data_IF_723187259598
#
_entry.id   IF_723187259598
#
_cell.length_a   1.000
_cell.length_b   1.000
_cell.length_c   1.000
_cell.angle_alpha   90.00
_cell.angle_beta   90.00
_cell.angle_gamma   90.00
#
_symmetry.space_group_name_H-M   'P 1'
#
loop_
_entity.id
_entity.type
_entity.pdbx_description
1 polymer ?
#
# COMPACT_ATOMS: atom_id res chain seq x y z
N UNK A 1 56.61 6.15 14.23
CA UNK A 1 55.30 7.02 14.89
C UNK A 1 54.78 7.76 13.54
N UNK A 2 54.99 8.18 12.76
CA UNK A 2 54.18 9.41 11.72
C UNK A 2 53.47 7.93 11.14
N UNK A 3 53.85 6.88 10.51
CA UNK A 3 52.93 5.37 9.79
C UNK A 3 52.10 5.63 10.73
N UNK A 4 52.22 5.02 12.23
CA UNK A 4 51.26 5.00 13.23
C UNK A 4 49.97 5.90 13.52
N UNK A 5 50.14 6.80 13.48
CA UNK A 5 49.06 7.98 13.54
C UNK A 5 48.07 8.00 12.49
N UNK A 6 49.22 8.12 11.04
CA UNK A 6 48.05 7.81 9.66
C UNK A 6 46.82 6.41 9.69
N UNK A 7 47.84 5.25 10.34
CA UNK A 7 47.25 4.18 10.57
C UNK A 7 45.63 4.13 11.43
N UNK A 8 46.21 4.98 12.78
CA UNK A 8 45.15 5.21 13.58
C UNK A 8 43.33 6.14 13.10
N UNK A 9 44.18 7.28 12.43
CA UNK A 9 43.47 8.08 11.48
C UNK A 9 42.25 7.07 10.25
N UNK A 10 43.18 6.43 9.98
CA UNK A 10 42.05 5.40 8.76
C UNK A 10 41.15 4.59 9.61
N UNK A 11 41.71 4.42 10.78
CA UNK A 11 40.53 3.11 11.77
C UNK A 11 39.64 3.74 11.90
N UNK A 12 39.62 4.91 12.46
CA UNK A 12 39.09 6.14 13.31
C UNK A 12 37.81 6.71 12.19
N UNK A 13 38.14 6.66 10.24
CA UNK A 13 37.44 6.89 9.70
C UNK A 13 36.23 5.78 9.03
N UNK A 14 36.57 4.60 9.02
CA UNK A 14 36.07 3.94 8.57
C UNK A 14 34.70 3.66 8.90
N UNK A 15 34.03 4.05 10.21
CA UNK A 15 32.61 3.46 11.08
C UNK A 15 31.74 5.07 10.94
N UNK A 16 32.76 5.89 9.98
CA UNK A 16 32.02 7.39 9.68
C UNK A 16 31.26 7.39 8.54
N UNK A 17 32.18 6.15 7.62
CA UNK A 17 31.78 5.95 6.20
C UNK A 17 30.62 5.17 6.36
N UNK A 18 30.09 4.16 7.70
CA UNK A 18 28.81 3.47 7.36
C UNK A 18 27.92 4.73 7.59
N UNK A 19 28.05 5.45 8.88
CA UNK A 19 26.74 6.43 9.28
C UNK A 19 26.23 7.11 7.81
N UNK A 20 27.21 7.53 7.19
CA UNK A 20 26.59 8.31 5.76
C UNK A 20 26.00 7.29 5.09
N UNK A 21 25.54 6.36 5.29
CA UNK A 21 24.86 5.34 4.08
C UNK A 21 23.25 5.54 4.59
N UNK A 22 22.81 6.84 3.88
CA UNK A 22 21.19 7.00 4.23
C UNK A 22 20.73 6.03 3.84
N UNK A 23 19.64 5.82 4.27
CA UNK A 23 18.93 4.20 4.74
C UNK A 23 17.94 4.37 2.96
N UNK A 24 17.90 2.99 2.95
CA UNK A 24 17.33 2.22 1.95
C UNK A 24 16.43 3.04 1.31
N UNK A 25 16.96 3.42 -0.01
CA UNK A 25 15.61 4.11 -0.95
C UNK A 25 15.05 2.72 -2.41
N UNK A 26 13.43 2.95 -1.97
CA UNK A 26 12.74 1.81 -2.75
C UNK A 26 11.92 2.69 -3.42
N UNK A 27 12.12 2.19 -4.80
CA UNK A 27 11.26 2.71 -6.08
C UNK A 27 10.06 1.54 -6.80
N UNK A 28 9.37 2.30 -7.32
CA UNK A 28 8.34 1.58 -7.99
C UNK A 28 7.42 2.53 -8.95
N UNK A 29 7.53 1.98 -10.16
CA UNK A 29 7.31 2.73 -11.32
C UNK A 29 5.79 2.32 -11.62
N UNK A 30 4.47 3.18 -12.40
CA UNK A 30 3.09 3.50 -12.45
C UNK A 30 3.55 3.35 -13.84
N UNK A 31 2.95 2.92 -14.97
CA UNK A 31 3.20 2.94 -16.32
C UNK A 31 2.23 4.00 -16.63
N UNK A 32 0.89 4.18 -15.94
CA UNK A 32 -0.07 4.98 -15.82
C UNK A 32 -0.74 5.37 -14.63
N UNK A 33 -1.28 6.57 -14.34
CA UNK A 33 -1.16 7.37 -13.28
C UNK A 33 -1.52 8.54 -13.72
N UNK A 34 -2.68 9.31 -12.98
CA UNK A 34 -3.35 10.42 -12.70
C UNK A 34 -3.75 10.68 -11.10
N UNK A 35 -3.43 10.11 -10.20
CA UNK A 35 -3.95 10.41 -8.87
C UNK A 35 -3.48 8.97 -7.92
N UNK A 36 -2.90 9.27 -7.01
CA UNK A 36 -2.36 8.28 -6.53
C UNK A 36 -2.16 8.34 -5.21
N UNK A 37 -3.32 7.33 -4.28
CA UNK A 37 -3.33 7.57 -2.70
C UNK A 37 -2.40 6.52 -2.12
N UNK A 38 -1.49 6.78 -1.08
CA UNK A 38 -0.62 5.67 -0.38
C UNK A 38 -0.64 5.46 0.99
N UNK A 39 -1.36 4.57 1.40
CA UNK A 39 -0.86 4.06 2.68
C UNK A 39 -0.01 3.03 3.20
N UNK A 40 0.91 3.46 4.20
CA UNK A 40 1.96 3.06 5.00
C UNK A 40 1.34 2.70 6.36
N UNK A 41 1.70 1.63 6.53
CA UNK A 41 1.68 0.87 7.61
C UNK A 41 2.81 0.16 7.96
N UNK A 42 3.13 -0.36 9.17
CA UNK A 42 4.13 -1.02 9.81
C UNK A 42 4.01 -2.25 10.87
N UNK A 43 4.94 -2.79 10.85
CA UNK A 43 4.80 -3.92 12.31
C UNK A 43 4.71 -3.48 13.94
N UNK A 44 5.00 -2.07 13.67
CA UNK A 44 5.24 -1.30 15.34
C UNK A 44 4.80 0.61 14.91
N UNK A 45 4.70 1.08 16.03
CA UNK A 45 4.12 2.57 15.88
C UNK A 45 5.42 3.01 14.74
N UNK A 46 4.92 4.06 13.58
CA UNK A 46 5.86 4.33 13.03
C UNK A 46 6.23 5.96 13.40
N UNK A 47 7.54 6.17 13.90
CA UNK A 47 7.85 7.60 14.54
C UNK A 47 8.37 8.37 13.29
N UNK A 48 7.94 9.58 13.55
CA UNK A 48 8.01 10.79 13.29
C UNK A 48 9.35 10.64 12.48
N UNK A 49 9.12 10.75 10.80
CA UNK A 49 10.65 11.02 10.29
C UNK A 49 11.66 9.99 10.12
N UNK A 50 10.80 8.65 10.03
CA UNK A 50 11.31 7.18 9.97
C UNK A 50 11.93 7.22 8.22
N UNK A 51 10.32 7.76 7.15
CA UNK A 51 10.83 7.43 6.13
C UNK A 51 10.76 9.18 5.49
N UNK A 52 10.85 9.25 4.11
CA UNK A 52 10.79 10.62 3.43
C UNK A 52 10.04 10.04 1.70
N UNK A 53 9.00 10.43 1.47
CA UNK A 53 8.14 10.17 0.39
C UNK A 53 9.00 11.51 -0.68
N UNK A 54 9.94 11.18 -1.55
CA UNK A 54 10.30 12.14 -2.59
C UNK A 54 9.58 12.86 -3.50
N UNK A 55 8.53 12.33 -3.87
CA UNK A 55 7.64 12.80 -5.15
C UNK A 55 7.01 13.82 -4.17
N UNK A 56 6.13 14.55 -5.40
CA UNK A 56 5.20 15.52 -5.04
C UNK A 56 3.75 14.76 -4.65
N UNK A 57 3.84 14.44 -3.47
CA UNK A 57 2.73 13.74 -2.81
C UNK A 57 2.94 14.72 -1.34
N UNK A 58 1.05 15.16 -1.07
CA UNK A 58 0.96 15.45 0.09
C UNK A 58 0.78 14.66 1.56
N UNK A 59 1.02 15.18 2.57
CA UNK A 59 0.61 14.53 3.91
C UNK A 59 -0.94 14.45 3.91
N UNK A 60 -1.77 13.38 4.01
CA UNK A 60 -3.59 13.86 4.24
C UNK A 60 -4.21 12.91 5.29
N UNK A 61 -3.37 13.03 6.18
CA UNK A 61 -3.18 12.21 7.68
C UNK A 61 -1.88 11.23 8.13
N UNK A 62 -2.17 10.84 9.23
CA UNK A 62 -1.11 9.87 9.86
C UNK A 62 -0.66 8.68 9.01
N UNK A 63 0.72 8.95 8.01
CA UNK A 63 0.76 7.72 7.22
C UNK A 63 -0.03 7.67 5.89
N UNK A 64 -0.79 8.58 5.64
CA UNK A 64 -1.76 8.55 4.20
C UNK A 64 -1.04 9.76 3.69
N UNK A 65 -1.01 9.46 2.52
CA UNK A 65 0.02 10.55 1.25
C UNK A 65 -0.97 10.25 0.09
N UNK A 66 -0.99 11.44 -0.56
CA UNK A 66 -2.05 12.13 -1.44
C UNK A 66 -1.16 12.69 -2.79
N UNK A 67 -0.74 11.98 -3.96
CA UNK A 67 0.05 12.51 -4.87
C UNK A 67 -0.26 12.82 -6.26
N UNK A 68 -0.16 13.88 -6.60
CA UNK A 68 -0.11 14.21 -8.36
C UNK A 68 0.69 13.40 -8.96
N UNK A 69 0.36 12.26 -9.78
CA UNK A 69 0.82 11.52 -10.98
C UNK A 69 0.58 11.94 -11.74
N UNK A 70 1.04 11.14 -12.81
CA UNK A 70 1.18 10.78 -14.83
C UNK A 70 1.66 9.88 -15.03
N UNK A 71 1.34 9.72 -16.28
CA UNK A 71 1.66 8.60 -17.00
C UNK A 71 3.33 8.34 -16.69
N UNK A 72 3.95 7.22 -16.70
CA UNK A 72 5.24 7.09 -16.15
C UNK A 72 6.12 7.43 -14.54
N UNK A 73 4.51 7.57 -13.54
CA UNK A 73 5.33 8.04 -12.34
C UNK A 73 6.15 6.83 -11.93
N UNK A 74 7.14 7.61 -11.17
CA UNK A 74 7.93 6.82 -10.29
C UNK A 74 7.71 7.20 -8.85
N UNK A 75 6.88 6.44 -7.76
CA UNK A 75 6.88 6.39 -6.70
C UNK A 75 8.46 6.24 -5.94
N UNK A 76 8.44 6.90 -5.07
CA UNK A 76 10.05 6.96 -4.32
C UNK A 76 10.09 7.09 -3.30
N UNK A 77 10.26 6.24 -2.09
CA UNK A 77 10.46 6.58 -0.71
C UNK A 77 12.03 6.19 -0.18
N UNK A 78 12.61 6.99 0.70
CA UNK A 78 13.42 7.05 1.30
C UNK A 78 13.32 7.06 2.82
N UNK A 79 14.27 5.88 3.42
CA UNK A 79 13.93 5.38 4.77
C UNK A 79 15.40 6.54 5.52
N UNK A 80 15.06 6.83 6.57
CA UNK A 80 15.88 7.03 7.32
C UNK A 80 16.87 5.99 8.03
N UNK A 81 18.61 6.47 8.08
CA UNK A 81 19.28 5.40 9.17
C UNK A 81 18.76 4.98 10.45
N UNK A 82 17.72 4.87 11.04
CA UNK A 82 17.19 4.79 12.41
C UNK A 82 16.06 4.37 11.99
N UNK A 83 15.41 4.16 10.76
CA UNK A 83 14.25 3.22 10.19
C UNK A 83 14.05 1.86 11.25
N UNK A 84 13.49 1.08 12.24
CA UNK A 84 13.77 -0.03 12.68
C UNK A 84 12.20 -1.41 12.19
N UNK A 85 11.39 -0.52 11.28
CA UNK A 85 9.93 -1.29 11.28
C UNK A 85 10.22 -1.84 9.79
N UNK A 86 9.53 -2.77 9.92
CA UNK A 86 9.09 -3.38 8.57
C UNK A 86 7.69 -2.73 8.07
N UNK A 87 7.85 -1.55 6.33
CA UNK A 87 6.85 -1.10 6.12
C UNK A 87 6.05 -1.76 5.09
N UNK A 88 4.74 -1.27 4.58
CA UNK A 88 4.26 -2.06 4.01
C UNK A 88 2.98 -0.94 3.27
N UNK A 89 3.86 -0.59 1.94
CA UNK A 89 2.55 0.21 1.20
C UNK A 89 1.73 -0.37 0.74
N UNK A 90 0.27 0.49 0.32
CA UNK A 90 -0.76 0.15 -0.08
C UNK A 90 -1.54 1.12 -0.55
N UNK A 91 -0.72 1.39 -2.47
CA UNK A 91 -1.20 1.54 -3.48
C UNK A 91 -2.08 2.17 -4.17
N UNK A 92 -3.46 2.68 -4.07
CA UNK A 92 -4.75 2.91 -4.37
C UNK A 92 -4.60 4.38 -5.59
N UNK A 93 -4.52 3.48 -6.87
CA UNK A 93 -4.01 4.53 -7.99
C UNK A 93 -5.31 4.94 -9.18
N UNK A 94 -5.66 5.49 -9.32
CA UNK A 94 -6.64 5.88 -10.63
C UNK A 94 -5.50 6.17 -11.86
N UNK A 95 -6.05 6.05 -12.89
CA UNK A 95 -5.48 6.29 -14.15
C UNK A 95 -6.37 6.10 -15.13
N UNK A 96 -6.29 7.04 -16.05
CA UNK A 96 -7.74 6.98 -17.32
C UNK A 96 -6.66 6.04 -18.88
N UNK A 97 -7.93 5.03 -18.60
CA UNK A 97 -7.55 4.42 -19.77
C UNK A 97 -8.92 4.97 -20.95
N UNK A 98 -8.51 5.61 -21.72
CA UNK A 98 -9.10 5.92 -22.73
C UNK A 98 -9.51 4.42 -23.74
N UNK A 99 -10.60 4.13 -23.55
CA UNK A 99 -11.15 3.15 -23.93
C UNK A 99 -11.60 4.18 -25.22
N UNK A 100 -11.30 3.65 -26.40
CA UNK A 100 -12.00 3.81 -27.75
C UNK A 100 -13.01 3.20 -28.15
N UNK A 101 -13.98 4.03 -27.71
CA UNK A 101 -15.08 3.38 -28.38
C UNK A 101 -14.41 3.32 -30.03
N UNK A 102 -15.34 1.38 -30.17
CA UNK A 102 -14.91 1.09 -31.29
C UNK A 102 -15.93 2.30 -32.19
N UNK A 103 -15.53 3.21 -33.19
CA UNK A 103 -16.26 3.59 -33.71
C UNK A 103 -17.11 2.92 -34.73
N UNK A 104 -18.38 2.46 -34.31
CA UNK A 104 -19.51 2.34 -35.15
C UNK A 104 -19.81 2.99 -36.10
N UNK A 105 -18.29 3.85 -36.77
CA UNK A 105 -18.49 4.50 -38.25
C UNK A 105 -18.74 3.63 -39.50
N UNK A 106 -20.41 3.32 -39.40
CA UNK A 106 -20.92 2.25 -40.60
C UNK A 106 -21.68 3.49 -41.08
N UNK A 107 -21.58 4.59 -41.12
CA UNK A 107 -21.98 5.78 -42.09
C UNK A 107 -21.90 6.88 -42.48
N UNK A 108 -21.18 7.04 -43.46
CA UNK A 108 -20.48 8.46 -44.06
C UNK A 108 -20.87 9.71 -43.44
N UNK A 109 -20.40 10.47 -43.84
CA UNK A 109 -20.66 12.24 -43.43
C UNK A 109 -19.29 12.96 -42.60
N UNK A 110 -18.75 12.81 -43.79
CA UNK A 110 -17.19 14.36 -43.75
C UNK A 110 -17.76 15.47 -43.45
N UNK A 111 -17.32 15.90 -42.62
CA UNK A 111 -17.25 17.65 -42.31
C UNK A 111 -16.45 17.81 -41.18
N UNK A 112 -15.72 18.98 -40.69
CA UNK A 112 -15.19 19.55 -39.92
C UNK A 112 -14.94 19.34 -38.96
N UNK A 113 -13.69 19.55 -38.19
CA UNK A 113 -13.40 20.39 -36.99
C UNK A 113 -13.90 20.94 -35.71
N UNK A 114 -13.86 20.57 -34.78
CA UNK A 114 -13.47 21.63 -33.66
C UNK A 114 -12.82 21.07 -32.39
N UNK A 115 -11.89 21.27 -31.94
CA UNK A 115 -11.61 20.94 -30.34
C UNK A 115 -11.92 21.00 -29.43
N UNK A 116 -12.27 19.82 -28.85
CA UNK A 116 -13.20 19.75 -27.37
C UNK A 116 -12.47 19.30 -26.40
N UNK A 117 -12.12 20.07 -25.18
CA UNK A 117 -11.17 19.61 -23.66
C UNK A 117 -12.02 18.82 -23.22
N UNK A 118 -10.69 17.37 -23.69
CA UNK A 118 -11.50 16.62 -22.65
C UNK A 118 -11.70 15.97 -21.66
N UNK A 119 -13.18 16.96 -20.79
CA UNK A 119 -13.27 15.77 -19.69
C UNK A 119 -13.43 14.72 -19.63
N UNK A 120 -12.77 13.29 -19.61
CA UNK A 120 -12.82 11.89 -19.16
C UNK A 120 -14.33 11.61 -18.42
N UNK A 121 -15.20 11.72 -18.76
CA UNK A 121 -16.30 10.92 -18.31
C UNK A 121 -16.18 9.20 -18.99
N UNK A 122 -15.67 8.43 -17.66
CA UNK A 122 -15.64 7.05 -17.81
C UNK A 122 -16.72 6.56 -18.00
N UNK A 123 -17.33 5.77 -19.39
CA UNK A 123 -18.31 5.05 -19.86
C UNK A 123 -17.70 3.18 -18.94
N UNK A 124 -18.15 3.12 -18.14
CA UNK A 124 -17.83 1.86 -17.96
C UNK A 124 -20.00 0.96 -18.21
N UNK A 125 -19.31 0.19 -19.43
CA UNK A 125 -21.22 -0.75 -19.73
C UNK A 125 -21.35 -1.49 -19.05
N UNK A 126 -21.94 -1.73 -18.19
CA UNK A 126 -22.23 -2.46 -17.47
C UNK A 126 -23.37 -3.24 -17.96
N UNK A 127 -23.77 -4.76 -18.03
CA UNK A 127 -25.02 -5.64 -18.05
C UNK A 127 -25.54 -6.49 -16.88
N UNK A 128 -26.40 -6.07 -16.47
CA UNK A 128 -27.05 -5.94 -15.48
C UNK A 128 -28.14 -7.09 -15.44
N UNK A 129 -27.89 -8.15 -16.15
CA UNK A 129 -28.80 -9.42 -15.78
C UNK A 129 -27.88 -10.48 -14.97
N UNK A 130 -26.62 -10.38 -14.21
CA UNK A 130 -26.19 -10.78 -13.59
C UNK A 130 -25.97 -10.09 -12.03
N UNK A 131 -25.80 -10.40 -11.14
CA UNK A 131 -25.08 -9.85 -9.92
C UNK A 131 -23.65 -9.39 -10.32
N UNK A 132 -23.44 -7.92 -10.05
CA UNK A 132 -22.27 -7.86 -10.28
C UNK A 132 -22.00 -6.30 -9.03
N UNK A 133 -20.70 -6.44 -8.90
CA UNK A 133 -19.71 -5.51 -7.82
C UNK A 133 -19.05 -4.18 -8.47
N UNK A 134 -19.04 -2.86 -7.77
CA UNK A 134 -18.70 -1.97 -8.46
C UNK A 134 -17.77 -0.91 -7.50
N UNK A 135 -16.89 -1.24 -7.55
CA UNK A 135 -15.84 0.46 -6.73
C UNK A 135 -15.86 1.29 -7.06
N UNK A 136 -16.87 2.40 -6.23
CA UNK A 136 -17.08 3.80 -6.84
C UNK A 136 -16.43 4.48 -6.26
N UNK A 137 -15.58 5.77 -6.27
CA UNK A 137 -15.46 7.12 -5.81
C UNK A 137 -16.04 7.54 -5.98
N UNK A 138 -15.98 9.10 -5.20
CA UNK A 138 -16.87 9.92 -4.99
C UNK A 138 -16.95 11.13 -6.49
N UNK A 139 -17.99 11.37 -6.57
CA UNK A 139 -17.76 12.44 -8.03
C UNK A 139 -17.64 11.55 -9.61
N UNK A 140 -17.32 10.03 -9.49
CA UNK A 140 -17.36 10.06 -10.78
C UNK A 140 -18.33 9.30 -10.96
N UNK A 141 -19.01 9.44 -12.16
CA UNK A 141 -20.00 9.45 -12.68
C UNK A 141 -19.79 7.91 -13.79
N UNK A 142 -20.35 6.90 -12.92
CA UNK A 142 -20.33 5.15 -13.63
C UNK A 142 -21.61 5.18 -14.70
N UNK A 143 -21.86 4.40 -15.86
CA UNK A 143 -22.28 4.56 -16.64
C UNK A 143 -23.13 3.23 -16.65
N UNK A 144 -23.98 2.52 -16.99
CA UNK A 144 -24.29 1.18 -16.93
C UNK A 144 -25.57 1.09 -18.20
N UNK A 145 -25.64 -0.08 -18.54
CA UNK A 145 -27.03 -0.25 -19.56
C UNK A 145 -28.38 -1.48 -18.58
N UNK A 146 -29.39 -0.63 -18.44
CA UNK A 146 -30.79 -1.91 -17.98
C UNK A 146 -31.91 -2.16 -18.86
N UNK A 147 -32.27 -2.79 -19.12
CA UNK A 147 -33.37 -3.22 -20.66
C UNK A 147 -32.61 -2.14 -22.13
N UNK A 148 -31.64 -2.66 -22.07
CA UNK A 148 -31.21 -1.40 -23.19
C UNK A 148 -31.19 -0.20 -23.03
N UNK A 149 -30.99 0.52 -21.93
CA UNK A 149 -31.28 1.80 -21.32
C UNK A 149 -30.12 2.12 -20.80
N UNK A 150 -29.40 3.34 -21.07
CA UNK A 150 -28.16 4.07 -20.45
C UNK A 150 -28.53 4.61 -19.23
N UNK A 151 -28.01 4.35 -18.18
CA UNK A 151 -27.93 4.74 -16.87
C UNK A 151 -26.69 5.42 -16.36
N UNK A 152 -26.80 6.47 -15.49
CA UNK A 152 -25.70 6.90 -14.63
C UNK A 152 -26.17 6.70 -13.37
N UNK A 153 -24.86 6.36 -13.11
CA UNK A 153 -24.44 6.31 -11.23
C UNK A 153 -23.54 7.21 -10.70
N UNK A 154 -23.56 8.09 -9.56
CA UNK A 154 -22.75 8.87 -8.92
C UNK A 154 -22.65 8.82 -7.57
N UNK A 155 -21.70 8.37 -7.05
CA UNK A 155 -21.42 9.00 -5.57
C UNK A 155 -20.93 10.28 -4.88
N UNK A 156 -22.24 10.88 -4.66
CA UNK A 156 -21.80 11.81 -3.90
C UNK A 156 -21.05 12.73 -2.70
N UNK A 157 -21.25 11.65 -1.53
CA UNK A 157 -20.60 11.55 -0.39
C UNK A 157 -20.28 9.75 -0.02
N UNK A 158 -18.78 10.05 0.37
CA UNK A 158 -19.01 8.75 1.63
C UNK A 158 -18.53 9.36 2.96
N UNK A 159 -19.13 8.53 3.67
CA UNK A 159 -18.85 8.30 5.34
C UNK A 159 -18.43 7.10 5.73
N UNK A 160 -18.17 6.94 7.18
CA UNK A 160 -17.28 5.84 7.51
C UNK A 160 -18.88 4.42 7.42
N UNK A 161 -20.02 4.98 7.07
CA UNK A 161 -20.92 4.10 7.56
C UNK A 161 -21.83 3.72 6.26
N UNK A 162 -21.75 4.58 5.36
CA UNK A 162 -22.90 4.45 3.94
C UNK A 162 -22.31 5.75 3.11
N UNK A 163 -22.63 5.87 1.82
CA UNK A 163 -22.67 6.87 0.84
C UNK A 163 -24.24 7.21 0.36
N UNK A 164 -23.71 8.43 -0.25
CA UNK A 164 -24.68 9.20 -0.82
C UNK A 164 -24.73 8.96 -2.42
N UNK A 165 -25.59 8.80 -3.05
CA UNK A 165 -25.23 8.91 -4.37
C UNK A 165 -26.49 9.37 -5.24
N UNK A 166 -26.10 9.66 -6.37
CA UNK A 166 -27.33 10.31 -7.05
C UNK A 166 -27.31 9.16 -8.56
N UNK A 167 -28.58 8.74 -9.07
CA UNK A 167 -28.71 7.92 -10.47
C UNK A 167 -29.63 8.60 -11.58
N UNK A 168 -29.45 8.19 -12.83
CA UNK A 168 -29.44 9.10 -14.06
C UNK A 168 -29.74 10.74 -13.57
N UNK A 169 -28.94 11.25 -13.16
CA UNK A 169 -28.56 12.58 -13.74
C UNK A 169 -29.76 13.70 -12.53
N UNK A 170 -30.21 12.80 -11.63
CA UNK A 170 -30.68 13.53 -10.00
C UNK A 170 -32.24 12.79 -10.03
N UNK A 171 -32.82 12.04 -11.01
CA UNK A 171 -33.99 11.58 -10.85
C UNK A 171 -34.11 10.79 -9.11
N UNK A 172 -33.12 9.86 -8.82
CA UNK A 172 -32.78 9.40 -8.03
C UNK A 172 -32.09 9.92 -6.97
N UNK A 173 -32.10 10.18 -5.58
CA UNK A 173 -30.78 10.37 -4.86
C UNK A 173 -31.14 9.84 -3.20
N UNK A 174 -30.15 9.46 -3.02
CA UNK A 174 -30.84 8.40 -1.88
C UNK A 174 -29.12 8.09 -0.80
N UNK A 175 -29.51 7.46 0.03
CA UNK A 175 -28.38 6.86 0.76
C UNK A 175 -28.46 5.44 0.95
N UNK A 176 -27.24 4.62 0.70
CA UNK A 176 -27.03 3.35 1.05
C UNK A 176 -26.04 2.88 2.26
N UNK A 177 -26.90 2.64 2.97
CA UNK A 177 -25.91 2.09 4.48
C UNK A 177 -25.02 0.63 4.55
N UNK A 178 -24.18 0.51 5.00
CA UNK A 178 -23.66 -1.01 4.86
C UNK A 178 -24.75 -2.20 5.20
N UNK A 179 -24.57 -3.15 4.34
CA UNK A 179 -25.15 -4.37 4.12
C UNK A 179 -26.82 -4.26 4.38
N UNK A 180 -27.29 -2.79 3.78
CA UNK A 180 -28.87 -2.67 3.84
C UNK A 180 -29.04 -2.80 2.58
N UNK A 181 -29.85 -3.39 1.85
CA UNK A 181 -30.32 -3.68 0.04
C UNK A 181 -31.31 -2.77 0.22
N UNK A 182 -31.18 -1.97 -0.60
CA UNK A 182 -32.37 -0.48 -1.03
C UNK A 182 -33.16 -1.37 -2.61
N UNK A 183 -34.18 -1.43 -2.87
CA UNK A 183 -34.49 -1.48 -4.34
C UNK A 183 -35.26 0.03 -4.79
N UNK A 184 -34.97 -0.24 -6.38
CA UNK A 184 -35.04 1.41 -6.98
C UNK A 184 -35.95 0.70 -8.37
N UNK A 185 -36.83 1.35 -8.62
CA UNK A 185 -37.17 2.04 -10.02
C UNK A 185 -36.42 3.13 -10.73
N UNK A 186 -36.06 2.10 -11.97
CA UNK A 186 -34.48 3.29 -12.77
C UNK A 186 -35.10 3.76 -14.00
N UNK A 187 -36.57 3.06 -14.35
CA UNK A 187 -37.52 3.50 -15.89
C UNK A 187 -38.69 4.19 -15.65
N UNK A 188 -39.08 4.53 -14.54
CA UNK A 188 -40.19 5.03 -14.06
C UNK A 188 -41.66 4.08 -14.81
N UNK A 189 -41.34 2.91 -14.96
CA UNK A 189 -42.50 2.19 -15.43
C UNK A 189 -43.59 1.89 -14.37
N UNK A 190 -43.09 2.38 -12.51
CA UNK A 190 -43.73 2.11 -11.64
C UNK A 190 -42.93 0.62 -11.13
N UNK A 191 -42.26 -0.67 -11.98
CA UNK A 191 -42.31 -1.71 -11.37
C UNK A 191 -40.68 -1.52 -10.58
N UNK A 192 -40.47 -2.68 -9.68
CA UNK A 192 -38.48 -2.73 -9.44
C UNK A 192 -37.75 -3.56 -9.98
N UNK A 193 -36.73 -2.36 -10.45
CA UNK A 193 -35.83 -2.86 -11.74
C UNK A 193 -34.77 -3.64 -10.94
N UNK A 194 -34.26 -2.54 -9.97
CA UNK A 194 -32.45 -3.07 -9.48
C UNK A 194 -33.02 -2.91 -7.91
N UNK A 195 -32.05 -3.81 -7.12
CA UNK A 195 -31.05 -3.86 -5.70
C UNK A 195 -29.96 -3.57 -5.76
N UNK A 196 -29.68 -2.27 -5.02
CA UNK A 196 -28.52 -1.95 -4.79
C UNK A 196 -27.74 -1.83 -3.10
N UNK A 197 -26.66 -2.54 -2.83
CA UNK A 197 -25.83 -3.48 -1.21
C UNK A 197 -24.91 -2.29 -1.39
N UNK A 198 -24.66 -1.40 -0.15
CA UNK A 198 -23.35 -1.29 -0.14
C UNK A 198 -22.51 -2.19 0.82
N UNK A 199 -21.69 -2.87 -0.09
CA UNK A 199 -20.80 -3.76 0.99
C UNK A 199 -19.87 -3.56 1.95
N UNK A 200 -19.18 -2.45 1.53
CA UNK A 200 -18.00 -2.32 2.24
C UNK A 200 -17.54 -0.67 1.75
N UNK A 201 -16.64 -0.24 2.84
CA UNK A 201 -16.47 1.11 2.24
C UNK A 201 -14.75 1.09 2.39
N UNK A 202 -13.90 0.89 1.57
CA UNK A 202 -12.35 1.33 1.92
C UNK A 202 -12.07 2.74 1.91
N UNK A 203 -11.34 3.47 2.19
CA UNK A 203 -11.19 4.94 2.23
C UNK A 203 -12.17 5.29 1.77
N UNK A 204 -12.28 6.17 0.30
CA UNK A 204 -12.98 6.89 -0.10
C UNK A 204 -14.12 5.92 -0.83
N UNK A 205 -13.78 4.92 -1.19
CA UNK A 205 -14.66 4.03 -2.66
C UNK A 205 -15.57 3.47 -1.63
N UNK A 206 -16.52 3.50 -2.21
CA UNK A 206 -17.75 2.93 -2.29
C UNK A 206 -17.79 1.45 -2.88
N UNK A 207 -18.29 0.22 -2.26
CA UNK A 207 -18.17 -1.27 -2.58
C UNK A 207 -19.50 -1.37 -2.98
N UNK A 208 -20.01 -1.17 -4.39
CA UNK A 208 -21.53 -1.03 -4.02
C UNK A 208 -22.19 -2.38 -5.08
N UNK A 209 -22.65 -3.25 -4.32
CA UNK A 209 -23.33 -4.35 -5.00
C UNK A 209 -24.75 -4.16 -6.02
N UNK A 210 -24.80 -4.40 -7.45
CA UNK A 210 -26.19 -4.24 -8.25
C UNK A 210 -26.58 -5.90 -8.80
N UNK A 211 -27.93 -5.59 -8.42
CA UNK A 211 -28.35 -7.35 -8.50
C UNK A 211 -29.92 -6.59 -9.28
N UNK A 212 -29.82 -7.44 -10.45
CA UNK A 212 -31.65 -7.39 -10.76
C UNK A 212 -32.70 -7.37 -9.33
N UNK A 213 -33.34 -6.25 -9.70
CA UNK A 213 -34.97 -6.86 -9.07
C UNK A 213 -34.98 -8.13 -8.87
N UNK A 214 -35.15 -8.98 -8.04
CA UNK A 214 -36.21 -10.40 -8.43
C UNK A 214 -37.26 -10.19 -7.63
N UNK A 215 -37.93 -10.17 -7.59
CA UNK A 215 -39.32 -9.93 -6.82
C UNK A 215 -39.09 -11.12 -5.80
N UNK A 216 -39.32 -10.37 -4.57
CA UNK A 216 -38.61 -11.63 -3.32
C UNK A 216 -39.94 -12.09 -3.07
N UNK A 217 -40.02 -13.84 -3.39
CA UNK A 217 -41.34 -14.31 -3.22
C UNK A 217 -41.16 -14.66 -1.72
N UNK A 218 -41.47 -13.51 -0.98
CA UNK A 218 -41.95 -13.95 0.59
C UNK A 218 -42.73 -15.58 0.30
N UNK A 219 -41.54 -16.05 1.13
CA UNK A 219 -42.11 -17.39 1.10
C UNK A 219 -43.08 -17.23 2.92
N UNK A 220 -44.41 -16.83 1.93
CA UNK A 220 -45.51 -17.12 3.53
C UNK A 220 -44.81 -18.02 4.07
N UNK A 221 -44.41 -17.61 5.56
CA UNK A 221 -44.18 -19.00 6.10
C UNK A 221 -45.47 -19.57 6.20
N UNK A 222 -44.83 -20.80 5.94
CA UNK A 222 -45.87 -22.06 5.65
C UNK A 222 -46.30 -22.09 7.04
N UNK A 223 -47.42 -21.04 7.36
CA UNK A 223 -48.39 -21.55 9.16
C UNK A 223 -48.46 -22.70 9.30
N UNK A 224 -47.44 -23.14 10.00
CA UNK A 224 -47.62 -24.45 10.64
C UNK A 224 -48.60 -24.75 11.68
N UNK A 225 -49.76 -25.81 10.87
CA UNK A 225 -51.29 -25.74 11.40
C UNK A 225 -50.69 -26.31 12.88
N UNK A 226 -51.79 -25.10 13.81
CA UNK A 226 -51.78 -25.30 15.13
C UNK A 226 -52.11 -26.82 15.73
N UNK A 227 -51.34 -27.08 17.18
CA UNK A 227 -51.56 -27.82 17.99
C UNK A 227 -51.08 -29.56 17.62
N UNK A 228 -49.92 -30.16 18.43
CA UNK A 228 -50.45 -31.26 19.35
C UNK A 228 -50.70 -30.33 21.03
N UNK A 229 -51.23 -31.63 21.70
CA UNK A 229 -51.25 -30.87 22.93
C UNK A 229 -50.49 -30.65 23.94
N UNK A 230 -50.46 -29.64 25.21
CA UNK A 230 -48.90 -29.55 25.66
C UNK A 230 -48.49 -30.41 26.84
N UNK A 231 -47.27 -30.59 26.17
CA UNK A 231 -46.29 -30.95 27.25
C UNK A 231 -45.76 -30.04 27.99
N UNK A 232 -45.18 -30.45 29.56
CA UNK A 232 -44.98 -29.70 29.99
C UNK A 232 -43.80 -29.34 30.18
N UNK A 233 -43.14 -27.89 30.91
CA UNK A 233 -41.97 -27.10 30.41
C UNK A 233 -40.77 -28.30 31.23
N UNK A 234 -39.62 -28.30 31.05
CA UNK A 234 -38.25 -28.40 31.77
C UNK A 234 -37.39 -26.98 31.18
N UNK A 235 -37.21 -26.38 31.93
CA UNK A 235 -36.44 -24.57 31.96
C UNK A 235 -34.65 -25.78 31.88
N UNK A 236 -33.71 -25.62 30.72
CA UNK A 236 -32.54 -25.37 30.94
C UNK A 236 -31.90 -24.42 30.38
N UNK A 237 -31.93 -23.27 30.76
CA UNK A 237 -30.67 -21.76 30.55
C UNK A 237 -29.65 -22.76 29.85
N UNK A 238 -29.34 -22.53 28.70
CA UNK A 238 -27.78 -22.57 27.79
C UNK A 238 -27.47 -20.88 27.64
N UNK A 239 -26.39 -20.93 28.18
CA UNK A 239 -26.11 -19.91 28.27
C UNK A 239 -24.48 -19.40 27.17
N UNK A 240 -24.79 -18.50 26.04
CA UNK A 240 -23.76 -18.43 25.03
C UNK A 240 -22.57 -18.33 25.59
N UNK A 241 -21.65 -18.86 24.98
CA UNK A 241 -20.11 -18.87 25.26
C UNK A 241 -19.29 -17.77 24.60
N UNK A 242 -18.84 -17.08 25.21
CA UNK A 242 -17.94 -16.11 24.58
C UNK A 242 -16.91 -15.94 23.94
N UNK A 243 -16.52 -15.41 23.05
CA UNK A 243 -15.55 -15.74 21.68
C UNK A 243 -14.21 -15.15 22.38
N UNK A 244 -13.70 -16.29 23.03
CA UNK A 244 -11.86 -15.77 22.88
C UNK A 244 -11.46 -15.57 21.71
N UNK A 245 -11.44 -14.66 21.22
CA UNK A 245 -10.37 -14.20 20.16
C UNK A 245 -9.08 -14.25 20.33
N UNK A 246 -8.23 -15.24 20.72
CA UNK A 246 -6.49 -15.67 20.95
C UNK A 246 -6.10 -15.04 19.71
N UNK A 247 -5.54 -13.73 19.95
CA UNK A 247 -4.16 -12.91 19.11
C UNK A 247 -2.97 -13.96 19.17
N UNK A 248 -2.41 -14.77 18.49
CA UNK A 248 -1.55 -15.24 18.46
C UNK A 248 -0.52 -14.10 18.04
N UNK A 249 0.59 -13.98 18.54
CA UNK A 249 1.89 -12.57 18.43
C UNK A 249 2.88 -13.69 17.81
N UNK A 250 2.47 -13.24 16.57
CA UNK A 250 3.68 -14.13 15.58
C UNK A 250 5.36 -13.13 16.02
N UNK A 251 5.73 -13.41 16.86
CA UNK A 251 7.30 -12.94 17.24
C UNK A 251 8.47 -12.83 15.87
N UNK A 252 8.60 -11.82 15.45
CA UNK A 252 9.28 -11.63 14.14
C UNK A 252 10.68 -12.14 14.58
N UNK A 253 11.19 -13.52 13.34
CA UNK A 253 12.67 -13.90 13.25
C UNK A 253 13.10 -12.55 12.74
N UNK A 254 13.58 -11.92 13.34
CA UNK A 254 15.05 -10.91 13.36
C UNK A 254 15.92 -11.94 12.25
N UNK A 255 16.43 -11.51 10.86
CA UNK A 255 17.17 -12.14 10.05
C UNK A 255 18.57 -12.26 10.23
N UNK A 256 19.06 -11.35 11.47
CA UNK A 256 20.42 -11.49 11.79
C UNK A 256 20.66 -12.39 12.56
N UNK A 257 20.61 -13.36 12.24
CA UNK A 257 21.21 -15.21 12.48
C UNK A 257 22.58 -14.50 13.52
N UNK A 258 22.62 -15.63 14.61
CA UNK A 258 23.79 -14.74 15.64
C UNK A 258 25.07 -15.57 15.03
N UNK A 259 25.19 -16.50 13.73
CA UNK A 259 26.36 -16.29 13.23
C UNK A 259 27.03 -15.24 12.49
N UNK A 260 25.75 -14.84 11.59
CA UNK A 260 26.71 -13.55 11.38
C UNK A 260 27.55 -12.44 11.92
N UNK A 261 27.04 -12.32 13.16
CA UNK A 261 28.09 -11.18 14.89
C UNK A 261 29.29 -12.27 14.96
N UNK A 262 28.88 -13.59 15.03
CA UNK A 262 29.57 -14.51 15.62
C UNK A 262 31.21 -14.29 14.45
N UNK A 263 30.75 -14.47 12.99
CA UNK A 263 31.26 -14.12 11.96
C UNK A 263 32.12 -13.15 11.73
N UNK A 264 31.38 -11.27 12.02
CA UNK A 264 31.91 -10.42 12.17
C UNK A 264 33.19 -10.22 13.85
N UNK A 265 32.67 -10.80 14.23
CA UNK A 265 33.77 -10.13 15.62
C UNK A 265 34.65 -11.13 15.54
N UNK A 266 35.10 -12.77 15.13
CA UNK A 266 35.81 -13.45 14.11
C UNK A 266 36.89 -12.79 13.56
N UNK A 267 36.46 -12.23 12.54
CA UNK A 267 37.50 -11.21 11.37
C UNK A 267 38.22 -10.48 12.62
N UNK A 268 37.68 -9.21 13.07
CA UNK A 268 38.23 -7.74 13.96
C UNK A 268 39.05 -8.57 14.70
N UNK A 269 38.84 -10.05 15.37
CA UNK A 269 40.31 -10.53 16.18
C UNK A 269 41.01 -11.00 15.15
N UNK A 270 40.99 -11.64 14.32
CA UNK A 270 42.15 -12.28 13.13
C UNK A 270 42.74 -11.07 12.99
N UNK A 271 42.14 -9.79 12.81
CA UNK A 271 42.54 -8.93 12.08
C UNK A 271 43.44 -8.15 13.41
N UNK A 272 43.14 -7.96 14.39
CA UNK A 272 43.87 -7.48 15.24
C UNK A 272 45.07 -8.50 16.11
N UNK A 273 45.00 -9.98 16.00
CA UNK A 273 46.19 -10.50 16.24
C UNK A 273 46.92 -10.46 14.96
N UNK A 274 46.77 -10.43 13.87
CA UNK A 274 47.81 -10.05 12.56
C UNK A 274 48.33 -9.04 12.52
N UNK A 275 47.72 -7.97 13.08
CA UNK A 275 48.38 -6.31 13.14
C UNK A 275 49.58 -6.62 14.37
N UNK A 276 49.45 -7.39 15.43
CA UNK A 276 50.30 -7.34 16.79
C UNK A 276 51.50 -8.20 15.95
N UNK A 277 51.20 -9.04 15.62
CA UNK A 277 51.75 -10.05 14.93
C UNK A 277 53.32 -9.39 13.98
N UNK A 278 52.76 -8.38 13.13
CA UNK A 278 53.39 -7.88 11.89
C UNK A 278 54.16 -6.74 12.54
N UNK A 279 53.63 -5.99 13.68
CA UNK A 279 54.13 -4.97 14.83
C UNK A 279 55.56 -5.96 15.04
N UNK A 280 55.47 -7.13 15.55
CA UNK A 280 56.49 -7.69 16.60
C UNK A 280 57.73 -7.89 15.65
N UNK A 281 57.06 -8.12 14.23
CA UNK A 281 58.04 -8.70 13.04
C UNK A 281 58.71 -6.95 12.50
N UNK A 282 58.22 -6.18 12.71
CA UNK A 282 58.87 -4.93 12.22
C UNK A 282 59.71 -4.20 13.00
N UNK A 283 59.27 -4.47 14.49
CA UNK A 283 60.21 -3.93 15.49
C UNK A 283 61.15 -5.16 15.90
N UNK A 284 61.24 -6.17 15.12
CA UNK A 284 62.33 -6.89 15.52
C UNK A 284 63.66 -6.74 14.07
N UNK A 285 62.90 -6.51 12.89
CA UNK A 285 64.00 -5.70 12.22
C UNK A 285 64.51 -4.64 12.14
N UNK A 286 63.86 -3.72 13.03
CA UNK A 286 64.30 -2.34 13.50
C UNK A 286 65.40 -2.50 14.32
N UNK A 287 65.50 -3.57 15.14
CA UNK A 287 66.28 -3.46 16.13
C UNK A 287 67.75 -3.93 15.63
N UNK A 288 67.33 -4.59 14.24
CA UNK A 288 68.98 -5.64 14.00
C UNK A 288 69.86 -4.59 12.50
N UNK A 289 69.01 -3.07 12.57
CA UNK A 289 70.13 -2.31 11.75
C UNK A 289 70.40 -1.41 12.42
N UNK A 290 71.01 -1.50 13.74
CA UNK A 290 71.26 -0.39 14.73
C UNK A 290 72.73 -0.64 15.30
N UNK A 291 73.49 -2.10 14.81
CA UNK A 291 74.26 -2.95 15.09
C UNK A 291 75.51 -2.82 14.26
N UNK A 292 75.36 -1.68 12.87
CA UNK A 292 76.98 -2.12 11.48
C UNK A 292 76.96 -0.12 11.22
N UNK A 293 77.67 0.50 12.45
CA UNK A 293 78.21 1.94 12.18
C UNK A 293 79.24 1.71 13.53
N UNK A 294 80.05 1.08 13.27
CA UNK A 294 81.74 1.44 14.31
C UNK A 294 82.77 1.17 13.42
N UNK A 295 83.32 1.30 13.01
CA UNK A 295 84.76 1.41 12.84
C UNK A 295 85.27 1.76 11.26
N UNK A 296 86.16 2.57 11.05
CA UNK A 296 87.12 2.62 9.84
C UNK A 296 87.04 4.38 9.53
N UNK A 297 88.07 4.85 10.04
CA UNK A 297 88.91 6.62 9.54
C UNK A 297 89.74 6.56 10.38
N UNK A 298 90.63 5.53 10.52
CA UNK A 298 92.05 6.23 11.06
C UNK A 298 92.97 5.99 9.74
N UNK A 299 93.69 7.01 9.16
CA UNK A 299 94.65 7.12 8.03
C UNK A 299 95.12 8.29 7.92
N UNK A 300 95.85 9.21 8.86
CA UNK A 300 97.26 9.63 8.31
C UNK A 300 97.70 10.12 7.13
N UNK A 301 97.86 11.39 6.99
CA UNK A 301 99.16 11.40 5.94
C UNK A 301 99.66 12.97 6.12
N UNK A 302 100.85 13.17 6.81
CA UNK A 302 101.79 14.65 6.27
C UNK A 302 100.85 16.08 5.97
#
# INVERSE_FOLDING_TARGET
MKKTIVLLLMLILIPTVYSIYGGETWKYHFDECKELEVNVTATGIIDEGEYTILNNCTENGTNYHLCDCKNGYNFTVKFHPGAVNNYTFEFNYMYERFVEEPDDDDNGGNDGSSGGTSGSSFTTTLYPDRPFTKYILPYIISRFRFKNILHTFKVTNVSINHTVFEMNGNIIKDRLYINEPKDYNIDDDNELDITLTLQEIRGRTSIIEFKPYQERRILTPITTPSSPPPIQQNDTQVQPPEPESVIQESKPKSPFSKLAIIIIVGLIVILLLAGTIIGVYYFKISKSGEHEQETDNDSNSD
#
